data_IF_434634658414
#
_entry.id   IF_434634658414
#
_cell.length_a   1.000
_cell.length_b   1.000
_cell.length_c   1.000
_cell.angle_alpha   90.00
_cell.angle_beta   90.00
_cell.angle_gamma   90.00
#
_symmetry.space_group_name_H-M   'P 1'
#
loop_
_entity.id
_entity.type
_entity.pdbx_description
1 polymer ?
#
# COMPACT_ATOMS: atom_id res chain seq x y z
N UNK A 1 -52.67 10.21 -19.15
CA UNK A 1 -51.89 8.76 -18.41
C UNK A 1 -51.04 9.86 -17.26
N UNK A 2 -51.28 9.56 -16.29
CA UNK A 2 -50.53 10.32 -15.20
C UNK A 2 -49.02 9.49 -15.08
N UNK A 3 -47.77 9.84 -15.26
CA UNK A 3 -46.76 9.19 -15.04
C UNK A 3 -46.33 9.02 -13.50
N UNK A 4 -46.46 7.56 -13.11
CA UNK A 4 -46.48 6.79 -12.10
C UNK A 4 -45.26 7.57 -11.65
N UNK A 5 -44.66 8.61 -11.25
CA UNK A 5 -43.76 8.42 -10.41
C UNK A 5 -43.49 7.87 -8.98
N UNK A 6 -43.88 6.33 -9.23
CA UNK A 6 -43.44 5.36 -7.45
C UNK A 6 -41.84 5.59 -8.04
N UNK A 7 -41.42 6.25 -7.43
CA UNK A 7 -39.94 5.98 -7.12
C UNK A 7 -40.08 5.10 -5.78
N UNK A 8 -39.88 3.96 -5.97
CA UNK A 8 -39.54 2.92 -5.05
C UNK A 8 -38.34 3.11 -3.77
N UNK A 9 -39.35 3.33 -2.21
CA UNK A 9 -38.56 3.79 -1.80
C UNK A 9 -37.45 3.06 -1.31
N UNK A 10 -36.55 1.82 -2.06
CA UNK A 10 -35.34 1.29 -2.31
C UNK A 10 -34.28 1.96 -2.58
N UNK A 11 -34.64 3.02 -3.12
CA UNK A 11 -33.03 4.14 -3.36
C UNK A 11 -32.48 4.59 -2.74
N UNK A 12 -32.46 4.77 -1.52
CA UNK A 12 -31.53 5.35 -0.67
C UNK A 12 -30.56 4.13 0.22
N UNK A 13 -31.41 3.15 0.26
CA UNK A 13 -30.50 1.81 0.96
C UNK A 13 -29.94 1.32 -0.12
N UNK A 14 -30.02 1.26 -1.40
CA UNK A 14 -29.23 0.70 -2.61
C UNK A 14 -28.18 1.70 -3.09
N UNK A 15 -28.13 3.17 -2.83
CA UNK A 15 -26.63 3.77 -2.82
C UNK A 15 -26.26 3.70 -1.35
N UNK A 16 -26.48 3.69 0.31
CA UNK A 16 -25.96 3.43 0.87
C UNK A 16 -25.43 2.26 1.30
N UNK A 17 -26.14 0.73 0.23
CA UNK A 17 -25.53 -0.44 -0.07
C UNK A 17 -23.81 -0.43 -0.72
N UNK A 18 -24.19 0.47 -1.85
CA UNK A 18 -23.22 0.71 -3.11
C UNK A 18 -21.44 1.14 -2.19
N UNK A 19 -22.06 2.48 -1.32
CA UNK A 19 -21.02 3.22 -1.02
C UNK A 19 -20.47 2.54 0.18
N UNK A 20 -21.30 1.50 0.94
CA UNK A 20 -20.35 0.65 1.87
C UNK A 20 -19.68 -0.41 1.11
N UNK A 21 -20.02 -0.85 -0.04
CA UNK A 21 -18.66 -2.05 -0.44
C UNK A 21 -18.00 -1.14 -1.10
N UNK A 22 -18.30 0.14 -1.49
CA UNK A 22 -17.03 0.68 -2.31
C UNK A 22 -15.52 1.35 -1.39
N UNK A 23 -16.61 1.44 -0.28
CA UNK A 23 -15.63 1.93 1.41
C UNK A 23 -14.99 0.97 1.53
N UNK A 24 -15.32 -0.48 1.56
CA UNK A 24 -14.50 -1.65 1.88
C UNK A 24 -13.59 -1.91 1.13
N UNK A 25 -14.38 -1.82 -0.61
CA UNK A 25 -12.97 -2.23 -1.39
C UNK A 25 -12.26 -1.30 -1.60
N UNK A 26 -11.93 0.12 -1.16
CA UNK A 26 -11.16 1.26 -1.37
C UNK A 26 -10.01 1.12 0.09
N UNK A 27 -10.44 0.76 1.01
CA UNK A 27 -9.73 0.17 2.73
C UNK A 27 -8.99 -0.68 2.04
N UNK A 28 -9.52 -2.16 1.66
CA UNK A 28 -8.71 -3.24 1.33
C UNK A 28 -8.18 -2.92 0.50
N UNK A 29 -8.02 -2.27 -0.54
CA UNK A 29 -6.70 -1.81 -1.98
C UNK A 29 -5.48 -0.93 -1.00
N UNK A 30 -6.05 0.22 -0.60
CA UNK A 30 -5.39 0.92 0.46
C UNK A 30 -4.53 0.20 1.33
N UNK A 31 -4.96 -0.50 2.33
CA UNK A 31 -4.20 -0.95 3.55
C UNK A 31 -3.40 -2.02 2.80
N UNK A 32 -3.26 -3.25 1.60
CA UNK A 32 -2.84 -3.97 0.82
C UNK A 32 -1.51 -2.96 0.47
N UNK A 33 -2.02 -1.69 -0.19
CA UNK A 33 -1.17 -0.88 -1.21
C UNK A 33 -0.15 -0.90 -0.05
N UNK A 34 -0.73 -0.06 0.97
CA UNK A 34 0.14 0.80 2.23
C UNK A 34 0.86 -0.21 2.73
N UNK A 35 1.05 -1.28 2.93
CA UNK A 35 1.48 -2.55 3.23
C UNK A 35 3.12 -2.90 2.25
N UNK A 36 2.58 -2.82 0.78
CA UNK A 36 3.23 -2.86 0.21
C UNK A 36 4.65 -1.78 -0.02
N UNK A 37 3.96 -0.34 0.28
CA UNK A 37 4.53 0.40 0.35
C UNK A 37 5.44 0.49 1.31
N UNK A 38 5.23 0.39 2.46
CA UNK A 38 5.69 0.21 4.04
C UNK A 38 6.93 -0.49 3.43
N UNK A 39 7.11 -1.84 3.50
CA UNK A 39 7.57 -2.91 2.98
C UNK A 39 9.45 -2.27 1.81
N UNK A 40 8.71 -1.82 0.89
CA UNK A 40 9.21 -1.46 -0.40
C UNK A 40 10.32 -0.16 0.10
N UNK A 41 9.45 0.90 1.02
CA UNK A 41 10.47 2.07 1.63
C UNK A 41 11.20 1.64 2.83
N UNK A 42 11.37 0.77 3.67
CA UNK A 42 12.27 0.27 4.53
C UNK A 42 12.99 -0.29 3.63
N UNK A 43 13.05 -0.94 2.70
CA UNK A 43 13.47 -1.98 2.03
C UNK A 43 14.84 -0.63 1.31
N UNK A 44 14.05 0.57 0.63
CA UNK A 44 14.96 1.40 0.05
C UNK A 44 15.86 2.12 1.06
N UNK A 45 15.01 2.44 1.96
CA UNK A 45 15.55 3.56 3.15
C UNK A 45 17.19 2.99 3.82
N UNK A 46 17.01 1.48 3.99
CA UNK A 46 17.94 0.33 4.57
C UNK A 46 19.12 0.41 3.75
N UNK A 47 18.80 0.52 1.88
CA UNK A 47 19.63 -0.02 0.52
C UNK A 47 20.58 1.58 0.83
N UNK A 48 19.50 2.45 0.98
CA UNK A 48 20.11 4.15 1.13
C UNK A 48 21.53 4.09 2.37
N UNK A 49 21.37 3.44 3.21
CA UNK A 49 21.78 3.78 4.32
C UNK A 49 23.55 2.84 4.33
N UNK A 50 23.00 1.82 3.96
CA UNK A 50 24.26 0.74 3.30
C UNK A 50 25.02 1.53 2.42
N UNK A 51 24.62 2.01 1.33
CA UNK A 51 25.19 2.75 0.21
C UNK A 51 25.82 3.63 0.55
N UNK A 52 25.35 4.69 2.28
CA UNK A 52 25.96 6.25 2.47
C UNK A 52 27.38 5.70 2.97
N UNK A 53 27.05 4.60 3.84
CA UNK A 53 27.97 3.80 4.82
C UNK A 53 29.18 3.75 4.17
N UNK A 54 28.94 3.09 2.86
CA UNK A 54 30.42 2.38 1.60
C UNK A 54 30.92 3.34 0.97
N UNK A 55 29.79 4.43 0.46
CA UNK A 55 30.72 5.56 -0.31
C UNK A 55 31.68 6.14 1.10
N UNK A 56 31.40 5.93 2.25
CA UNK A 56 31.92 6.96 3.44
C UNK A 56 33.49 5.95 3.76
N UNK A 57 33.83 4.44 3.23
CA UNK A 57 34.68 3.87 3.49
C UNK A 57 34.79 3.05 4.72
N UNK A 58 33.54 3.28 5.93
CA UNK A 58 32.84 2.67 6.64
C UNK A 58 33.01 1.36 6.84
N UNK A 59 32.50 0.83 5.82
CA UNK A 59 31.91 -0.71 5.11
C UNK A 59 32.99 -1.13 4.10
N UNK A 60 33.69 -2.29 4.10
CA UNK A 60 33.92 -3.20 3.31
C UNK A 60 32.62 -4.17 2.12
N UNK A 61 33.13 -3.85 0.92
CA UNK A 61 32.44 -4.65 -0.21
C UNK A 61 32.07 -5.38 0.08
N UNK A 62 33.01 -6.56 1.04
CA UNK A 62 32.85 -8.01 1.01
C UNK A 62 31.29 -8.01 2.31
N UNK A 63 31.70 -6.73 3.26
CA UNK A 63 30.69 -6.63 4.57
C UNK A 63 29.11 -6.41 3.48
N UNK A 64 29.29 -5.56 2.86
CA UNK A 64 28.37 -5.09 2.44
C UNK A 64 27.48 -6.07 1.42
N UNK A 65 28.14 -6.99 0.79
CA UNK A 65 27.40 -8.50 0.10
C UNK A 65 26.86 -9.11 1.13
N UNK A 66 28.00 -9.18 2.34
CA UNK A 66 27.14 -10.20 3.31
C UNK A 66 25.69 -9.88 3.79
N UNK A 67 25.70 -8.88 3.88
CA UNK A 67 24.43 -7.80 5.04
C UNK A 67 23.15 -7.68 3.62
N UNK A 68 23.52 -7.53 2.53
CA UNK A 68 22.66 -7.28 1.51
C UNK A 68 22.26 -9.09 1.80
N UNK A 69 22.72 -9.85 1.57
CA UNK A 69 22.22 -11.50 1.00
C UNK A 69 21.58 -11.58 2.81
N UNK A 70 21.88 -11.44 3.62
CA UNK A 70 21.60 -10.96 4.67
C UNK A 70 19.95 -10.55 4.90
N UNK A 71 19.19 -9.58 4.31
CA UNK A 71 18.61 -8.33 4.09
C UNK A 71 17.10 -8.42 3.13
N UNK A 72 18.00 -9.44 2.03
CA UNK A 72 16.90 -10.27 0.84
C UNK A 72 16.53 -11.60 1.84
N UNK A 73 16.96 -12.27 2.61
CA UNK A 73 16.20 -13.47 3.10
C UNK A 73 15.17 -13.12 4.00
#
# INVERSE_FOLDING_TARGET
>A
MGLENDGFSFFPFGVLFCLTLFSIAAVRIYAIRHRYKDDSLQDRDIALILKSRLAKGELDEKEYRMLKELLTQ
#
